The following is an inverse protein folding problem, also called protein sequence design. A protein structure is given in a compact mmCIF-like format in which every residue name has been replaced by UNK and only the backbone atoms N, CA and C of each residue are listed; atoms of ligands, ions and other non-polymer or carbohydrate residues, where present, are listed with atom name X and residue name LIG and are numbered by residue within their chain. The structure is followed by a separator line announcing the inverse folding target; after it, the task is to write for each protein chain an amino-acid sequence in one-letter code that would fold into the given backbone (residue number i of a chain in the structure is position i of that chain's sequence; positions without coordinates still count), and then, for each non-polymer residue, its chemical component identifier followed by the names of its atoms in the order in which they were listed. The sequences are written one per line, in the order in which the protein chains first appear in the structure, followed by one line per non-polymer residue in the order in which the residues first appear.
data_IF_718726335177
#
_entry.id   IF_718726335177
#
_cell.length_a   1.000
_cell.length_b   1.000
_cell.length_c   1.000
_cell.angle_alpha   90.00
_cell.angle_beta   90.00
_cell.angle_gamma   90.00
#
_symmetry.space_group_name_H-M   'P 1'
#
loop_
_entity.id
_entity.type
_entity.pdbx_description
1 polymer ?
#
# COMPACT_ATOMS: atom_id res chain seq x y z
N UNK A 1 -29.14 20.06 2.05
CA UNK A 1 -27.97 18.46 2.31
C UNK A 1 -26.27 19.08 3.13
N UNK A 2 -26.42 18.54 4.37
CA UNK A 2 -24.66 18.94 4.64
C UNK A 2 -24.35 18.49 3.74
N UNK A 3 -22.80 19.23 3.65
CA UNK A 3 -21.99 18.49 2.92
C UNK A 3 -20.55 17.81 3.91
N UNK A 4 -20.64 16.69 3.29
CA UNK A 4 -19.77 15.42 3.59
C UNK A 4 -18.12 16.53 4.20
N UNK A 5 -17.84 17.10 4.80
CA UNK A 5 -16.64 17.45 5.81
C UNK A 5 -15.60 16.38 6.12
N UNK A 6 -15.36 15.86 5.18
CA UNK A 6 -13.94 14.53 5.95
C UNK A 6 -12.91 15.18 5.72
N UNK A 7 -12.28 15.17 7.05
CA UNK A 7 -10.68 15.82 7.56
C UNK A 7 -10.11 14.86 7.37
N UNK A 8 -8.91 14.61 6.12
CA UNK A 8 -8.12 13.93 5.85
C UNK A 8 -6.89 13.85 6.26
N UNK A 9 -6.57 14.94 7.27
CA UNK A 9 -5.42 15.47 8.05
C UNK A 9 -5.06 14.03 9.44
N UNK A 10 -6.37 13.92 9.93
CA UNK A 10 -6.65 12.95 11.34
C UNK A 10 -6.68 11.70 10.76
N UNK A 11 -6.52 11.21 10.10
CA UNK A 11 -6.86 9.89 9.00
C UNK A 11 -5.51 9.34 9.77
N UNK A 12 -6.04 8.13 10.95
CA UNK A 12 -4.91 7.26 11.66
C UNK A 12 -5.04 6.05 10.89
N UNK A 13 -3.69 5.60 10.13
CA UNK A 13 -4.55 3.81 9.53
C UNK A 13 -3.42 3.22 10.40
N UNK A 14 -4.33 2.47 10.88
CA UNK A 14 -3.55 1.11 11.63
C UNK A 14 -2.59 0.25 10.20
N UNK A 15 -1.69 0.46 10.08
CA UNK A 15 -0.85 -0.81 9.16
C UNK A 15 -0.63 -1.83 10.43
N UNK A 16 -1.64 -3.26 9.46
CA UNK A 16 -1.07 -4.63 9.77
C UNK A 16 -0.31 -5.05 9.31
N UNK A 17 0.76 -5.46 9.95
CA UNK A 17 2.13 -6.43 9.61
C UNK A 17 1.65 -8.07 9.66
N UNK A 18 1.78 -8.87 8.71
CA UNK A 18 1.89 -10.15 8.70
C UNK A 18 3.10 -10.57 7.83
N UNK A 19 3.68 -11.51 8.75
CA UNK A 19 4.97 -12.28 8.34
C UNK A 19 4.44 -13.74 7.35
N UNK A 20 4.32 -14.33 6.70
CA UNK A 20 4.20 -15.52 6.51
C UNK A 20 5.42 -16.01 5.52
N UNK A 21 5.37 -17.27 5.68
CA UNK A 21 6.73 -18.29 5.57
C UNK A 21 6.67 -18.55 4.31
N UNK A 22 5.43 -18.47 3.45
CA UNK A 22 5.35 -18.57 2.09
C UNK A 22 4.47 -17.65 1.47
N UNK A 23 4.80 -16.44 1.16
CA UNK A 23 3.37 -15.29 0.61
C UNK A 23 3.14 -15.45 -0.34
N UNK A 24 3.40 -16.21 -1.35
CA UNK A 24 2.52 -16.61 -2.79
C UNK A 24 1.58 -17.59 -2.51
N UNK A 25 1.82 -18.58 -1.76
CA UNK A 25 0.59 -19.77 -1.30
C UNK A 25 -0.27 -18.24 -0.22
N UNK A 26 0.08 -17.62 0.55
CA UNK A 26 -1.15 -16.90 1.28
C UNK A 26 -1.63 -15.62 0.46
N UNK A 27 -0.92 -15.09 -0.30
CA UNK A 27 -1.55 -14.19 -1.41
C UNK A 27 -2.73 -14.35 -1.84
N UNK A 28 -2.56 -15.71 -2.21
CA UNK A 28 -3.69 -16.56 -3.87
C UNK A 28 -4.79 -16.90 -2.47
N UNK A 29 -4.88 -17.48 -0.87
CA UNK A 29 -5.59 -17.88 -0.68
C UNK A 29 -6.48 -16.19 -0.02
N UNK A 30 -5.77 -14.82 0.14
CA UNK A 30 -6.59 -13.73 0.48
C UNK A 30 -7.08 -13.72 -0.66
N UNK A 31 -6.62 -13.32 -2.11
CA UNK A 31 -7.42 -13.50 -3.18
C UNK A 31 -8.77 -14.15 -3.14
N UNK A 32 -8.58 -15.17 -2.81
CA UNK A 32 -9.52 -16.12 -2.89
C UNK A 32 -11.03 -15.66 -1.66
N UNK A 33 -10.16 -15.59 -0.88
CA UNK A 33 -11.37 -14.84 0.40
C UNK A 33 -11.49 -13.51 0.45
N UNK A 34 -10.96 -12.62 -0.13
CA UNK A 34 -11.21 -11.32 -0.22
C UNK A 34 -12.06 -10.91 -1.49
N UNK A 35 -11.80 -11.71 -2.58
CA UNK A 35 -12.03 -11.01 -4.12
C UNK A 35 -11.25 -10.24 -4.60
N UNK A 36 -10.03 -10.18 -4.01
CA UNK A 36 -9.18 -8.99 -4.45
C UNK A 36 -8.13 -9.14 -6.07
N UNK A 37 -7.99 -8.94 -6.70
CA UNK A 37 -6.82 -9.21 -7.62
C UNK A 37 -5.51 -9.12 -6.79
N UNK A 38 -4.61 -10.29 -7.31
CA UNK A 38 -3.26 -10.51 -6.96
C UNK A 38 -2.39 -9.36 -6.59
N UNK A 39 -2.17 -8.77 -4.85
CA UNK A 39 -1.14 -7.81 -4.64
C UNK A 39 -0.27 -7.81 -5.78
N UNK A 40 -0.29 -6.86 -5.92
CA UNK A 40 1.00 -6.00 -6.82
C UNK A 40 2.64 -6.15 -6.15
N UNK A 41 2.99 -7.03 -6.62
CA UNK A 41 4.15 -7.42 -6.76
C UNK A 41 5.28 -5.99 -6.81
N UNK A 42 5.60 -5.30 -5.69
CA UNK A 42 6.66 -4.18 -6.50
C UNK A 42 7.69 -4.27 -6.79
N UNK A 43 8.44 -4.41 -8.06
CA UNK A 43 9.97 -4.64 -7.75
C UNK A 43 10.54 -3.96 -7.65
N UNK A 44 12.00 -3.68 -7.35
CA UNK A 44 12.83 -3.72 -6.63
C UNK A 44 13.32 -1.78 -7.63
N UNK A 45 13.03 -0.64 -7.68
CA UNK A 45 13.45 0.30 -8.39
C UNK A 45 13.98 1.42 -7.47
N UNK A 46 14.51 1.86 -7.90
CA UNK A 46 15.25 3.55 -7.67
C UNK A 46 15.22 4.21 -8.64
N UNK A 47 13.81 5.20 -8.28
CA UNK A 47 13.44 6.10 -9.33
C UNK A 47 13.50 7.57 -8.16
N UNK A 48 13.91 8.88 -9.31
CA UNK A 48 13.64 10.12 -8.46
C UNK A 48 12.28 10.30 -8.55
N UNK A 49 11.98 10.71 -7.59
CA UNK A 49 10.05 11.12 -7.46
C UNK A 49 10.39 12.66 -6.79
N UNK A 50 8.63 13.08 -6.87
CA UNK A 50 8.61 14.59 -6.50
C UNK A 50 7.93 14.59 -4.85
N UNK A 51 8.18 14.08 -4.29
CA UNK A 51 7.58 14.33 -2.71
C UNK A 51 7.53 15.63 -2.26
N UNK A 52 5.84 16.38 -2.41
CA UNK A 52 5.75 17.49 -1.95
C UNK A 52 6.50 18.51 -2.11
N UNK A 53 6.77 18.70 -3.84
CA UNK A 53 7.77 19.62 -4.46
C UNK A 53 9.08 19.47 -4.51
N UNK A 54 9.62 18.72 -3.91
CA UNK A 54 11.20 18.30 -3.49
C UNK A 54 11.20 16.82 -4.43
N UNK A 55 12.43 17.21 -4.89
CA UNK A 55 13.17 15.70 -5.68
C UNK A 55 13.51 14.80 -4.53
N UNK A 56 13.06 13.66 -4.58
CA UNK A 56 13.67 12.51 -3.28
C UNK A 56 13.89 11.09 -4.53
N UNK A 57 14.95 10.33 -3.73
CA UNK A 57 15.57 9.11 -4.21
C UNK A 57 14.13 8.49 -3.38
N UNK A 58 13.68 7.23 -4.12
CA UNK A 58 12.80 6.52 -3.45
C UNK A 58 13.45 4.89 -4.27
N UNK A 59 13.60 3.85 -2.99
CA UNK A 59 14.48 2.85 -2.87
C UNK A 59 12.89 2.07 -3.04
N UNK A 60 12.60 0.73 -3.65
CA UNK A 60 11.64 -0.24 -2.66
C UNK A 60 12.04 -0.72 -1.65
N UNK A 61 13.49 -0.77 -1.05
CA UNK A 61 14.51 -1.88 -0.50
C UNK A 61 15.40 -0.96 0.49
#
# INVERSE_FOLDING_TARGET
MEEFKINLGDLKVDQLGFVFRDIEKQAKIFENILNIPKFAFIPEFNNVVKYRGKESNVRTK
#
